data_IF_848890704834
#
_entry.id   IF_848890704834
#
_cell.length_a   1.000
_cell.length_b   1.000
_cell.length_c   1.000
_cell.angle_alpha   90.00
_cell.angle_beta   90.00
_cell.angle_gamma   90.00
#
_symmetry.space_group_name_H-M   'P 1'
#
loop_
_entity.id
_entity.type
_entity.pdbx_description
1 polymer ?
#
# COMPACT_ATOMS: atom_id res chain seq x y z
N UNK A 1 -40.10 -31.27 16.95
CA UNK A 1 -39.55 -30.21 15.91
C UNK A 1 -38.60 -29.81 15.93
N UNK A 2 -36.92 -30.85 15.73
CA UNK A 2 -35.62 -30.92 15.69
C UNK A 2 -35.26 -31.02 15.00
N UNK A 3 -35.02 -30.49 13.48
CA UNK A 3 -33.82 -30.47 12.80
C UNK A 3 -32.55 -30.58 13.49
N UNK A 4 -31.47 -31.02 13.87
CA UNK A 4 -30.14 -31.14 14.07
C UNK A 4 -29.36 -32.27 13.13
N UNK A 5 -29.54 -31.66 12.00
CA UNK A 5 -28.06 -32.77 11.19
C UNK A 5 -27.31 -32.67 11.60
N UNK A 6 -26.69 -33.63 12.57
CA UNK A 6 -25.06 -33.76 13.19
C UNK A 6 -24.73 -34.65 11.41
N UNK A 7 -23.31 -34.13 11.36
CA UNK A 7 -22.56 -34.76 10.64
C UNK A 7 -21.86 -34.29 9.35
N UNK A 8 -20.93 -33.53 9.36
CA UNK A 8 -19.99 -32.83 8.50
C UNK A 8 -18.68 -32.85 9.47
N UNK A 9 -18.23 -33.74 10.14
CA UNK A 9 -16.78 -33.96 9.86
C UNK A 9 -15.98 -35.10 9.10
N UNK A 10 -15.87 -34.40 8.34
CA UNK A 10 -15.06 -35.08 7.11
C UNK A 10 -13.71 -34.77 7.38
N UNK A 11 -12.94 -35.97 7.73
CA UNK A 11 -11.54 -35.99 8.14
C UNK A 11 -10.76 -34.80 8.15
N UNK A 12 -10.37 -34.00 8.75
CA UNK A 12 -10.12 -32.58 8.63
C UNK A 12 -8.45 -33.22 8.55
N UNK A 13 -7.83 -34.17 8.51
CA UNK A 13 -6.94 -34.35 7.95
C UNK A 13 -6.13 -34.89 6.50
N UNK A 14 -7.77 -35.35 6.11
CA UNK A 14 -7.51 -35.92 4.82
C UNK A 14 -8.01 -34.73 3.48
N UNK A 15 -8.69 -33.70 4.52
CA UNK A 15 -9.09 -32.21 3.63
C UNK A 15 -7.90 -31.55 3.89
N UNK A 16 -6.97 -31.36 4.41
CA UNK A 16 -6.14 -30.60 5.00
C UNK A 16 -4.54 -31.66 3.84
N UNK A 17 -4.43 -32.34 3.78
CA UNK A 17 -3.75 -33.36 2.88
C UNK A 17 -4.15 -32.90 1.50
N UNK A 18 -5.45 -33.09 1.40
CA UNK A 18 -5.83 -32.58 -0.31
C UNK A 18 -6.08 -31.04 -0.83
N UNK A 19 -5.78 -30.38 0.16
CA UNK A 19 -5.65 -28.28 0.10
C UNK A 19 -4.50 -28.47 -0.93
N UNK A 20 -4.59 -27.55 -1.69
CA UNK A 20 -3.21 -27.12 -2.10
C UNK A 20 -2.48 -26.50 -0.87
N UNK A 21 -0.98 -26.70 -1.06
CA UNK A 21 -0.15 -26.30 -0.29
C UNK A 21 0.87 -24.96 -0.95
N UNK A 22 0.39 -24.00 0.24
CA UNK A 22 1.21 -22.47 -0.15
C UNK A 22 2.25 -22.30 0.81
N UNK A 23 3.05 -21.55 0.50
CA UNK A 23 3.92 -21.17 1.55
C UNK A 23 3.42 -19.91 2.26
N UNK A 24 3.76 -19.47 3.57
CA UNK A 24 3.83 -18.04 3.78
C UNK A 24 3.62 -16.88 3.10
N UNK A 25 4.70 -16.76 2.10
CA UNK A 25 5.51 -15.61 1.19
C UNK A 25 4.29 -15.98 0.31
N UNK A 26 3.32 -16.89 -0.56
CA UNK A 26 2.58 -16.95 -1.20
C UNK A 26 1.39 -16.48 -1.26
N UNK A 27 1.29 -16.65 0.46
CA UNK A 27 -0.05 -16.58 1.39
C UNK A 27 -0.04 -14.67 1.33
N UNK A 28 1.07 -14.23 1.79
CA UNK A 28 1.15 -12.96 1.85
C UNK A 28 1.12 -12.00 0.65
N UNK A 29 1.57 -12.47 -0.80
CA UNK A 29 1.57 -12.05 -1.96
C UNK A 29 0.14 -11.93 -2.59
N UNK A 30 -0.51 -13.27 -1.91
CA UNK A 30 -1.99 -13.54 -2.85
C UNK A 30 -3.03 -12.42 -1.85
N UNK A 31 -2.83 -11.78 -0.47
CA UNK A 31 -3.28 -11.08 0.19
C UNK A 31 -3.01 -9.61 -0.12
N UNK A 32 -1.75 -9.28 -0.76
CA UNK A 32 -1.54 -8.31 -1.27
C UNK A 32 -2.33 -8.02 -2.73
N UNK A 33 -2.25 -8.89 -3.38
CA UNK A 33 -2.55 -8.68 -5.13
C UNK A 33 -4.67 -8.52 -4.84
N UNK A 34 -4.88 -9.22 -3.91
CA UNK A 34 -6.32 -8.82 -3.36
C UNK A 34 -6.80 -7.47 -3.05
N UNK A 35 -6.07 -6.79 -2.77
CA UNK A 35 -6.22 -5.36 -2.29
C UNK A 35 -6.96 -4.87 -3.86
N UNK A 36 -5.98 -4.65 -4.99
CA UNK A 36 -6.21 -4.07 -6.12
C UNK A 36 -7.02 -5.32 -6.86
N UNK A 37 -7.06 -6.73 -6.86
CA UNK A 37 -7.70 -7.33 -8.02
C UNK A 37 -8.09 -8.63 -6.59
N UNK A 38 -9.19 -8.57 -6.62
CA UNK A 38 -10.38 -9.47 -5.29
C UNK A 38 -10.55 -10.63 -5.78
N UNK A 39 -10.19 -10.80 -7.23
CA UNK A 39 -10.52 -12.15 -8.15
C UNK A 39 -9.09 -13.01 -8.03
N UNK A 40 -8.00 -12.73 -7.87
CA UNK A 40 -6.54 -13.30 -8.34
C UNK A 40 -6.70 -14.47 -7.47
N UNK A 41 -5.89 -15.36 -8.51
CA UNK A 41 -5.55 -16.92 -7.76
C UNK A 41 -4.45 -16.97 -7.46
N UNK A 42 -3.80 -17.91 -7.14
CA UNK A 42 -2.56 -18.26 -7.05
C UNK A 42 -1.79 -18.74 -8.25
N UNK A 43 -2.07 -18.96 -9.10
CA UNK A 43 -1.47 -18.68 -10.98
C UNK A 43 -1.09 -17.45 -10.91
N UNK A 44 -1.88 -16.49 -10.95
CA UNK A 44 -1.69 -15.23 -10.84
C UNK A 44 -0.72 -14.33 -10.66
N UNK A 45 0.08 -15.09 -9.13
CA UNK A 45 1.22 -14.99 -8.90
C UNK A 45 2.88 -15.91 -9.42
N UNK A 46 2.11 -16.17 -10.11
CA UNK A 46 3.58 -16.98 -11.07
C UNK A 46 3.03 -15.89 -12.59
N UNK A 47 2.56 -15.15 -13.15
CA UNK A 47 2.51 -14.10 -14.25
C UNK A 47 4.03 -13.86 -14.38
N UNK A 48 5.12 -13.79 -14.90
CA UNK A 48 6.19 -13.21 -15.67
C UNK A 48 5.92 -11.65 -15.65
N UNK A 49 6.90 -10.87 -14.58
CA UNK A 49 6.66 -9.46 -14.43
C UNK A 49 5.89 -8.92 -13.24
N UNK A 50 5.09 -9.98 -12.59
CA UNK A 50 4.29 -9.79 -11.25
C UNK A 50 5.09 -9.79 -9.75
N UNK A 51 6.39 -10.25 -9.72
CA UNK A 51 7.33 -11.04 -9.20
C UNK A 51 8.71 -10.71 -9.54
N UNK A 52 9.49 -9.60 -9.25
CA UNK A 52 10.45 -9.24 -8.85
C UNK A 52 10.88 -8.31 -7.69
N UNK A 53 11.02 -8.61 -6.85
CA UNK A 53 11.72 -7.99 -5.62
C UNK A 53 12.61 -7.08 -6.45
N UNK A 54 12.87 -5.62 -5.91
CA UNK A 54 13.99 -5.31 -6.27
C UNK A 54 15.54 -5.94 -5.64
N UNK A 55 16.22 -5.67 -6.73
CA UNK A 55 17.54 -6.20 -6.57
C UNK A 55 18.11 -5.56 -4.98
N UNK A 56 18.58 -6.24 -4.44
CA UNK A 56 19.64 -5.36 -3.48
C UNK A 56 20.72 -4.91 -4.10
N UNK A 57 20.58 -3.35 -3.25
CA UNK A 57 21.75 -2.54 -3.51
C UNK A 57 23.14 -2.88 -3.36
N UNK A 58 24.36 -2.66 -3.88
CA UNK A 58 25.76 -3.01 -4.42
C UNK A 58 26.51 -1.87 -3.64
N UNK A 59 27.50 -2.08 -3.63
CA UNK A 59 28.60 -1.26 -2.97
C UNK A 59 29.54 -0.72 -4.21
N UNK A 60 29.12 -1.44 -5.24
CA UNK A 60 30.14 -1.00 -6.82
C UNK A 60 28.90 -1.71 -7.77
N UNK A 61 29.21 -0.63 -8.81
CA UNK A 61 28.10 -1.23 -9.98
C UNK A 61 29.29 -1.31 -11.52
N UNK A 62 28.64 -1.69 -12.13
CA UNK A 62 29.56 -1.85 -13.78
C UNK A 62 29.30 -0.85 -14.05
N UNK A 63 28.38 -0.51 -14.38
CA UNK A 63 27.76 0.76 -14.64
C UNK A 63 26.33 1.65 -14.51
N UNK A 64 26.03 2.91 -14.88
CA UNK A 64 24.73 3.65 -14.70
C UNK A 64 23.64 2.76 -14.85
N UNK A 65 23.35 1.78 -15.97
CA UNK A 65 22.47 1.01 -16.59
C UNK A 65 22.32 0.03 -15.37
N UNK A 66 23.30 -0.36 -14.56
CA UNK A 66 23.17 -1.51 -13.24
C UNK A 66 22.40 -1.07 -11.91
N UNK A 67 22.82 0.56 -12.24
CA UNK A 67 22.85 1.50 -11.08
C UNK A 67 21.20 2.13 -11.29
N UNK A 68 20.77 2.44 -12.15
CA UNK A 68 19.40 2.22 -12.87
C UNK A 68 18.18 1.39 -12.37
N UNK A 69 18.74 0.06 -12.98
CA UNK A 69 17.99 -0.82 -12.68
C UNK A 69 17.42 -1.09 -11.41
N UNK A 70 18.75 -0.96 -10.51
CA UNK A 70 18.40 -1.63 -9.03
C UNK A 70 17.88 -0.34 -8.50
N UNK A 71 17.77 1.13 -8.62
CA UNK A 71 17.40 2.14 -8.20
C UNK A 71 15.70 2.44 -8.15
N UNK A 72 15.54 2.33 -9.62
CA UNK A 72 14.52 2.90 -9.75
C UNK A 72 13.29 2.31 -9.31
N UNK A 73 13.27 1.05 -9.20
CA UNK A 73 11.91 0.27 -9.08
C UNK A 73 12.03 0.72 -7.03
N UNK A 74 12.89 0.77 -6.40
CA UNK A 74 13.40 1.43 -5.34
C UNK A 74 12.45 3.10 -4.99
N UNK A 75 13.15 3.57 -5.98
CA UNK A 75 12.36 4.84 -5.94
C UNK A 75 11.06 5.13 -6.07
N UNK A 76 10.72 4.36 -7.33
CA UNK A 76 9.17 4.10 -7.24
C UNK A 76 7.80 3.51 -6.17
N UNK A 77 8.93 2.58 -5.06
CA UNK A 77 8.23 2.11 -4.22
C UNK A 77 7.68 3.05 -3.04
N UNK A 78 9.25 3.73 -2.90
CA UNK A 78 9.22 4.89 -1.92
C UNK A 78 7.96 5.96 -2.55
N UNK A 79 7.84 6.36 -3.34
CA UNK A 79 7.18 7.71 -3.79
C UNK A 79 5.46 6.55 -3.93
N UNK A 80 4.75 5.74 -4.05
CA UNK A 80 4.07 5.22 -4.06
C UNK A 80 3.73 5.05 -2.39
N UNK A 81 4.64 4.92 -1.40
CA UNK A 81 4.39 4.60 -0.07
C UNK A 81 4.31 6.23 0.59
N UNK A 82 5.28 7.13 -0.06
CA UNK A 82 4.98 8.63 0.25
C UNK A 82 3.58 9.14 -0.30
N UNK A 83 2.93 8.59 -1.63
CA UNK A 83 1.83 9.03 -2.12
C UNK A 83 0.58 8.58 -1.31
N UNK A 84 0.52 7.22 -0.81
CA UNK A 84 -0.44 6.64 0.00
C UNK A 84 -0.26 7.33 1.34
N UNK A 85 0.38 7.48 1.89
CA UNK A 85 0.59 7.84 3.39
C UNK A 85 0.00 9.52 3.26
N UNK A 86 0.29 10.17 1.99
CA UNK A 86 0.25 11.61 1.85
C UNK A 86 -1.60 11.66 1.67
N UNK A 87 -2.02 11.00 0.72
CA UNK A 87 -3.35 10.73 0.36
C UNK A 87 -4.32 9.82 1.58
N UNK A 88 -4.20 9.19 2.37
CA UNK A 88 -4.68 9.01 3.63
C UNK A 88 -5.02 9.80 4.79
N UNK A 89 -3.72 11.14 5.04
CA UNK A 89 -3.82 12.10 5.75
C UNK A 89 -4.79 13.09 5.48
N UNK A 90 -5.54 12.96 4.48
CA UNK A 90 -6.78 13.84 4.16
C UNK A 90 -7.34 14.47 5.52
N UNK A 91 -7.70 15.14 5.94
CA UNK A 91 -8.60 15.59 7.55
C UNK A 91 -9.53 16.66 6.84
N UNK A 92 -10.65 16.09 7.54
CA UNK A 92 -11.95 17.82 7.25
C UNK A 92 -11.64 18.78 7.91
N UNK A 93 -11.60 19.69 7.10
CA UNK A 93 -11.13 21.36 7.75
C UNK A 93 -12.29 21.77 8.34
N UNK A 94 -12.86 22.18 9.82
CA UNK A 94 -13.66 22.62 9.89
C UNK A 94 -14.42 24.38 9.68
N UNK A 95 -13.88 24.90 10.15
CA UNK A 95 -13.76 26.65 9.34
C UNK A 95 -12.80 26.81 8.99
N UNK A 96 -12.96 27.68 7.40
CA UNK A 96 -12.00 27.83 6.91
C UNK A 96 -12.43 30.01 6.45
N UNK A 97 -11.43 30.45 7.35
CA UNK A 97 -11.82 31.97 7.36
C UNK A 97 -10.78 32.43 5.45
N UNK A 98 -11.83 32.98 4.85
CA UNK A 98 -11.25 33.43 3.64
C UNK A 98 -10.77 35.37 3.63
N UNK A 99 -9.26 35.39 3.23
CA UNK A 99 -9.16 36.75 3.22
C UNK A 99 -8.27 36.95 1.61
N UNK A 100 -8.42 38.26 1.01
CA UNK A 100 -7.78 38.63 0.08
C UNK A 100 -6.68 39.03 0.50
N UNK A 101 -5.41 39.03 0.41
CA UNK A 101 -4.11 39.22 0.24
C UNK A 101 -3.83 40.38 -0.61
N UNK A 102 -2.29 40.82 -0.59
CA UNK A 102 -1.70 41.43 -1.39
C UNK A 102 -1.94 40.80 -3.12
N UNK A 103 -1.86 41.58 -4.20
CA UNK A 103 -1.95 41.38 -5.18
C UNK A 103 -3.23 39.81 -6.13
N UNK A 104 -3.95 40.61 -5.36
CA UNK A 104 -5.71 40.24 -5.63
C UNK A 104 -5.32 38.28 -5.13
N UNK A 105 -4.07 37.92 -4.21
CA UNK A 105 -4.22 36.36 -3.82
C UNK A 105 -5.15 36.38 -2.98
N UNK A 106 -6.05 35.47 -2.84
CA UNK A 106 -6.78 34.66 -2.07
C UNK A 106 -6.21 33.90 -1.09
N UNK A 107 -6.40 34.19 0.55
CA UNK A 107 -5.88 33.46 1.56
C UNK A 107 -6.72 32.51 1.92
N UNK A 108 -6.60 31.55 2.53
CA UNK A 108 -7.16 30.20 3.11
C UNK A 108 -6.92 30.26 4.33
N UNK A 109 -7.10 30.43 6.00
CA UNK A 109 -6.56 30.02 7.16
C UNK A 109 -7.73 28.80 7.41
N UNK A 110 -6.97 28.03 8.00
CA UNK A 110 -7.44 27.08 8.81
C UNK A 110 -7.24 26.72 9.62
N UNK A 111 -7.75 25.36 10.50
CA UNK A 111 -6.71 24.50 11.96
C UNK A 111 -6.71 23.05 11.42
N UNK A 112 -6.07 22.40 11.97
CA UNK A 112 -5.56 20.91 11.51
C UNK A 112 -5.30 20.33 12.49
N UNK A 113 -6.67 19.73 13.49
CA UNK A 113 -6.27 19.17 14.79
C UNK A 113 -4.93 18.16 14.64
N UNK A 114 -5.01 17.08 13.76
CA UNK A 114 -4.38 16.42 13.69
C UNK A 114 -2.55 16.78 13.50
N UNK A 115 -2.55 17.94 13.21
CA UNK A 115 -1.19 18.63 12.91
C UNK A 115 -0.35 18.91 14.57
N UNK A 116 -1.13 18.85 15.27
CA UNK A 116 -0.92 19.15 16.98
C UNK A 116 -0.20 17.98 17.42
N UNK A 117 -0.34 16.89 16.51
CA UNK A 117 -0.25 15.25 17.58
C UNK A 117 1.47 15.15 16.95
N UNK A 118 1.54 15.50 15.70
CA UNK A 118 3.05 15.42 15.29
C UNK A 118 3.74 14.09 14.82
N UNK A 119 2.30 13.79 14.32
CA UNK A 119 2.48 12.56 13.35
C UNK A 119 2.73 13.22 11.55
N UNK A 120 1.96 14.41 11.33
CA UNK A 120 2.01 15.22 9.95
C UNK A 120 2.67 16.40 10.12
N UNK A 121 4.09 16.33 9.05
CA UNK A 121 5.27 17.42 9.24
C UNK A 121 4.41 18.22 7.73
N UNK A 122 4.04 19.68 7.72
CA UNK A 122 3.65 20.41 6.90
C UNK A 122 5.06 21.37 6.51
N UNK A 123 5.28 21.62 5.32
CA UNK A 123 6.71 22.19 5.14
C UNK A 123 5.49 23.28 4.93
N UNK A 124 6.21 25.34 4.84
CA UNK A 124 6.24 25.90 3.87
C UNK A 124 6.59 26.14 2.57
N UNK A 125 4.92 25.85 1.78
CA UNK A 125 5.34 25.92 0.50
C UNK A 125 4.89 24.39 -0.26
N UNK A 126 4.18 23.29 0.79
CA UNK A 126 3.81 22.15 0.31
C UNK A 126 2.34 22.11 -0.04
N UNK A 127 1.71 21.56 -1.26
CA UNK A 127 0.64 21.61 -2.20
C UNK A 127 -0.55 20.71 -1.21
N UNK A 128 -1.34 21.50 -0.96
CA UNK A 128 -2.28 21.17 -0.20
C UNK A 128 -3.77 21.16 -0.63
#
# INVERSE_FOLDING_TARGET
MTIIGRQKTGNREEQVARARKITAQQAIRLEELWREQPEATLDDLNRPGLDREPDHVQLKYMDAHQYAKIFRPLVAIEAEYDRRMKESASQAVGTVRWEHGLLQSVLAFFHLPQFADGVMKLAKGDEA
#
